data_IF_892545295900
#
_entry.id   IF_892545295900
#
_cell.length_a   1.000
_cell.length_b   1.000
_cell.length_c   1.000
_cell.angle_alpha   90.00
_cell.angle_beta   90.00
_cell.angle_gamma   90.00
#
_symmetry.space_group_name_H-M   'P 1'
#
loop_
_entity.id
_entity.type
_entity.pdbx_description
1 polymer ?
#
# COMPACT_ATOMS: atom_id res chain seq x y z
N UNK A 1 58.54 20.41 43.80
CA UNK A 1 59.79 20.15 42.42
C UNK A 1 59.08 19.12 41.37
N UNK A 2 59.06 20.35 40.16
CA UNK A 2 58.87 19.85 38.95
C UNK A 2 57.12 19.10 38.30
N UNK A 3 57.07 19.17 37.13
CA UNK A 3 57.03 20.10 36.05
C UNK A 3 55.70 19.84 35.17
N UNK A 4 55.08 20.50 34.76
CA UNK A 4 54.32 21.13 33.70
C UNK A 4 53.63 20.81 32.68
N UNK A 5 52.74 21.42 32.11
CA UNK A 5 51.98 20.70 30.58
C UNK A 5 52.46 20.85 30.01
N UNK A 6 51.95 20.11 28.58
CA UNK A 6 51.68 20.49 27.07
C UNK A 6 50.35 19.19 26.48
N UNK A 7 49.55 20.49 25.67
CA UNK A 7 48.57 19.99 24.95
C UNK A 7 49.04 18.62 23.70
N UNK A 8 47.49 18.33 23.25
CA UNK A 8 47.31 18.24 21.76
C UNK A 8 45.81 16.85 21.75
N UNK A 9 44.80 17.41 21.59
CA UNK A 9 44.55 17.64 19.99
C UNK A 9 43.60 16.54 19.53
N UNK A 10 42.37 16.34 19.14
CA UNK A 10 41.34 15.43 18.40
C UNK A 10 39.92 15.98 18.72
N UNK A 11 39.10 16.41 18.37
CA UNK A 11 38.02 16.35 16.99
C UNK A 11 37.46 15.12 17.61
N UNK A 12 36.26 15.01 17.45
CA UNK A 12 35.43 15.14 16.48
C UNK A 12 33.57 15.04 17.40
N UNK A 13 33.36 16.07 17.77
CA UNK A 13 32.11 16.52 17.53
C UNK A 13 31.46 17.36 16.64
N UNK A 14 30.54 17.30 15.68
CA UNK A 14 29.12 17.44 16.02
C UNK A 14 28.39 16.43 15.34
N UNK A 15 26.49 17.08 15.72
CA UNK A 15 25.41 16.36 15.21
C UNK A 15 24.54 15.39 15.71
N UNK A 16 23.73 15.76 16.59
CA UNK A 16 22.54 15.80 16.70
C UNK A 16 21.41 16.42 15.22
N UNK A 17 20.85 15.69 14.34
CA UNK A 17 20.35 16.73 13.68
C UNK A 17 19.31 16.10 13.96
N UNK A 18 17.59 16.32 14.27
CA UNK A 18 16.50 16.98 13.71
C UNK A 18 16.15 15.98 12.84
N UNK A 19 16.07 14.80 11.88
CA UNK A 19 15.14 14.74 10.94
C UNK A 19 13.52 15.25 10.59
N UNK A 20 13.67 16.39 10.48
CA UNK A 20 12.09 17.53 10.01
C UNK A 20 12.23 16.93 8.65
N UNK A 21 11.54 15.86 8.13
CA UNK A 21 11.46 15.55 6.63
C UNK A 21 10.23 16.50 6.41
N UNK A 22 10.55 17.56 5.83
CA UNK A 22 10.14 18.53 4.28
C UNK A 22 9.09 18.04 3.67
N UNK A 23 7.99 17.32 3.59
CA UNK A 23 6.96 17.23 2.92
C UNK A 23 6.60 18.29 2.09
N UNK A 24 7.10 18.22 0.55
CA UNK A 24 7.16 18.89 -0.42
C UNK A 24 5.58 18.69 -1.19
N UNK A 25 4.93 19.50 -1.36
CA UNK A 25 3.80 19.69 -1.75
C UNK A 25 3.39 18.97 -3.21
N UNK A 26 2.04 18.37 -3.27
CA UNK A 26 1.63 17.43 -3.87
C UNK A 26 1.32 18.14 -5.51
N UNK A 27 2.16 17.79 -6.61
CA UNK A 27 2.00 18.59 -7.91
C UNK A 27 0.83 18.50 -8.71
N UNK A 28 0.12 20.11 -8.68
CA UNK A 28 -1.00 20.28 -9.98
C UNK A 28 -0.90 19.77 -10.82
N UNK A 29 -2.02 19.09 -11.79
CA UNK A 29 -1.73 18.90 -12.84
C UNK A 29 -1.66 19.50 -13.66
N UNK A 30 -1.02 19.23 -15.09
CA UNK A 30 -0.95 20.34 -16.34
C UNK A 30 -2.01 20.25 -16.80
N UNK A 31 -2.72 20.97 -17.30
CA UNK A 31 -3.67 21.62 -18.60
C UNK A 31 -3.24 21.69 -19.83
N UNK A 32 -2.87 20.46 -20.37
CA UNK A 32 -2.97 20.61 -21.72
C UNK A 32 -4.27 20.27 -22.50
N UNK A 33 -4.88 21.45 -23.08
CA UNK A 33 -5.70 21.18 -24.13
C UNK A 33 -5.42 20.68 -25.19
N UNK A 34 -6.04 19.55 -25.98
CA UNK A 34 -6.06 19.59 -27.20
C UNK A 34 -7.08 18.72 -27.48
N UNK A 35 -7.60 19.51 -28.41
CA UNK A 35 -8.99 19.49 -29.49
C UNK A 35 -9.93 18.29 -29.73
N UNK A 36 -11.43 18.57 -28.80
CA UNK A 36 -11.85 17.24 -29.48
C UNK A 36 -12.31 16.78 -30.68
N UNK A 37 -12.22 15.42 -31.01
CA UNK A 37 -13.04 14.87 -32.17
C UNK A 37 -14.00 13.84 -31.50
N UNK A 38 -15.35 13.63 -31.72
CA UNK A 38 -16.19 12.68 -30.90
C UNK A 38 -16.21 11.34 -31.80
N UNK A 39 -15.95 10.20 -30.80
CA UNK A 39 -15.65 8.90 -31.16
C UNK A 39 -16.12 8.11 -29.76
N UNK A 40 -17.41 7.81 -29.97
CA UNK A 40 -18.00 6.76 -29.03
C UNK A 40 -17.02 6.20 -27.74
N UNK A 41 -17.49 6.92 -26.48
CA UNK A 41 -16.71 6.60 -25.29
C UNK A 41 -17.01 5.54 -24.59
N UNK A 42 -15.87 4.81 -24.75
CA UNK A 42 -15.38 3.48 -23.78
C UNK A 42 -15.00 4.31 -22.94
N UNK A 43 -15.23 5.27 -21.57
CA UNK A 43 -14.14 5.26 -20.79
C UNK A 43 -13.42 4.67 -20.44
N UNK A 44 -12.19 4.61 -21.24
CA UNK A 44 -10.77 3.86 -20.51
C UNK A 44 -10.51 4.55 -19.57
N UNK A 45 -11.12 3.94 -18.26
CA UNK A 45 -10.89 4.79 -16.99
C UNK A 45 -9.78 4.54 -16.14
N UNK A 46 -9.16 5.82 -16.02
CA UNK A 46 -7.82 6.72 -15.92
C UNK A 46 -7.44 5.58 -14.98
N UNK A 47 -6.88 4.79 -14.95
CA UNK A 47 -5.93 3.92 -14.11
C UNK A 47 -4.55 4.08 -13.78
N UNK A 48 -4.88 4.70 -12.41
CA UNK A 48 -3.70 5.85 -11.78
C UNK A 48 -2.96 4.37 -11.41
N UNK A 49 -1.42 4.23 -11.41
CA UNK A 49 -0.13 3.52 -11.10
C UNK A 49 -0.05 4.27 -9.71
N UNK A 50 -0.05 3.04 -8.94
CA UNK A 50 0.12 3.19 -7.23
C UNK A 50 1.22 2.96 -6.65
N UNK A 51 1.97 4.19 -6.22
CA UNK A 51 3.50 3.71 -5.48
C UNK A 51 3.42 3.23 -4.07
N UNK A 52 3.98 1.89 -4.20
CA UNK A 52 4.40 1.51 -2.52
C UNK A 52 5.81 1.72 -2.85
N UNK A 53 5.96 1.91 -1.51
CA UNK A 53 7.64 2.10 -1.01
C UNK A 53 7.99 1.04 -0.27
N UNK A 54 8.59 0.28 -0.67
CA UNK A 54 8.88 -1.25 0.17
C UNK A 54 10.56 -1.52 0.57
N UNK A 55 10.82 -2.20 1.53
CA UNK A 55 11.94 -2.81 1.87
C UNK A 55 12.21 -3.91 1.13
N UNK A 56 12.77 -4.61 1.00
CA UNK A 56 12.68 -6.24 0.90
C UNK A 56 11.98 -7.48 1.38
N UNK A 57 12.34 -7.26 2.60
CA UNK A 57 10.91 -7.51 3.35
C UNK A 57 9.33 -7.17 3.07
N UNK A 58 9.31 -6.33 2.73
CA UNK A 58 7.64 -5.86 2.36
C UNK A 58 7.54 -6.39 1.11
N UNK A 59 8.58 -6.23 -0.57
CA UNK A 59 8.27 -6.63 -1.51
C UNK A 59 8.03 -8.73 -1.32
N UNK A 60 8.92 -9.28 -0.06
CA UNK A 60 8.37 -11.18 0.03
C UNK A 60 6.99 -11.16 0.42
N UNK A 61 6.39 -9.87 1.33
CA UNK A 61 5.21 -9.83 2.20
C UNK A 61 4.02 -9.37 0.71
N UNK A 62 4.58 -8.54 -0.09
CA UNK A 62 3.42 -8.27 -1.42
C UNK A 62 3.68 -9.81 -2.43
N UNK A 63 4.90 -10.39 -2.27
CA UNK A 63 4.76 -11.30 -3.55
C UNK A 63 4.09 -12.44 -2.56
N UNK A 64 4.28 -12.80 -1.67
CA UNK A 64 3.48 -14.38 -0.69
C UNK A 64 1.73 -13.66 -0.80
N UNK A 65 1.79 -12.65 -0.37
CA UNK A 65 0.23 -12.50 -0.57
C UNK A 65 -0.53 -12.54 -1.59
N UNK A 66 0.13 -12.05 -3.02
CA UNK A 66 -0.01 -12.34 -3.89
C UNK A 66 -0.35 -13.63 -4.78
N UNK A 67 1.03 -14.82 -4.17
CA UNK A 67 1.26 -15.86 -4.70
C UNK A 67 -0.55 -17.02 -3.64
N UNK A 68 -0.36 -16.19 -2.46
CA UNK A 68 -1.67 -16.72 -1.68
C UNK A 68 -2.84 -16.76 -2.03
N UNK A 69 -3.59 -15.47 -3.12
CA UNK A 69 -4.38 -14.89 -3.19
C UNK A 69 -5.07 -15.72 -4.72
N UNK A 70 -3.75 -15.97 -5.29
CA UNK A 70 -3.66 -16.48 -6.64
C UNK A 70 -4.52 -18.24 -6.25
N UNK A 71 -3.60 -19.00 -5.19
CA UNK A 71 -4.27 -20.60 -4.62
C UNK A 71 -5.28 -20.21 -4.49
N UNK A 72 -6.18 -19.20 -3.99
CA UNK A 72 -7.02 -19.17 -3.01
C UNK A 72 -8.38 -18.88 -4.30
N UNK A 73 -7.98 -18.27 -4.89
CA UNK A 73 -8.83 -17.63 -6.22
C UNK A 73 -8.87 -18.57 -7.46
N UNK A 74 -8.12 -19.14 -7.64
CA UNK A 74 -7.98 -20.02 -8.51
C UNK A 74 -7.20 -19.02 -10.03
N UNK A 75 -6.87 -17.93 -10.07
CA UNK A 75 -6.80 -16.60 -11.10
C UNK A 75 -5.81 -15.96 -10.92
N UNK A 76 -5.31 -15.76 -12.27
CA UNK A 76 -4.35 -14.93 -12.65
C UNK A 76 -4.70 -13.28 -12.10
N UNK A 77 -4.18 -12.74 -11.04
CA UNK A 77 -4.72 -11.72 -10.81
C UNK A 77 -3.14 -10.65 -10.90
N UNK A 78 -3.82 -9.18 -11.25
CA UNK A 78 -2.53 -8.03 -11.20
C UNK A 78 -2.09 -7.61 -10.19
N UNK A 79 -1.22 -7.41 -9.72
CA UNK A 79 -0.26 -7.28 -8.76
C UNK A 79 -1.62 -5.75 -7.91
N UNK A 80 -1.95 -4.80 -8.84
CA UNK A 80 -2.52 -3.61 -8.34
C UNK A 80 -4.23 -4.43 -7.96
N UNK A 81 -4.50 -5.56 -7.98
CA UNK A 81 -6.02 -6.17 -7.98
C UNK A 81 -5.09 -7.09 -6.23
N UNK A 82 -4.19 -7.68 -6.12
CA UNK A 82 -4.09 -8.23 -4.93
C UNK A 82 -3.94 -6.96 -4.03
N UNK A 83 -3.33 -5.48 -4.17
CA UNK A 83 -3.40 -4.65 -3.08
C UNK A 83 -4.89 -3.92 -2.90
N UNK A 84 -5.90 -4.10 -3.86
CA UNK A 84 -7.16 -3.85 -3.77
C UNK A 84 -8.01 -4.40 -2.98
N UNK A 85 -7.79 -6.37 -2.84
CA UNK A 85 -8.16 -7.46 -1.99
C UNK A 85 -7.63 -6.83 -0.87
N UNK A 86 -6.74 -6.68 -0.53
CA UNK A 86 -6.13 -6.47 0.56
C UNK A 86 -6.99 -5.11 1.22
N UNK A 87 -7.08 -4.57 0.57
CA UNK A 87 -7.54 -3.07 1.38
C UNK A 87 -9.14 -3.18 1.71
N UNK A 88 -9.11 -4.06 0.84
CA UNK A 88 -11.14 -4.73 0.84
C UNK A 88 -10.92 -5.15 2.14
N UNK A 89 -10.42 -6.65 2.25
CA UNK A 89 -10.22 -7.01 3.51
C UNK A 89 -10.50 -6.56 4.33
N UNK A 90 -9.41 -5.53 4.75
CA UNK A 90 -8.58 -4.50 6.19
C UNK A 90 -10.03 -4.00 6.39
N UNK A 91 -10.96 -3.06 5.27
CA UNK A 91 -12.07 -2.52 5.49
C UNK A 91 -12.84 -3.07 6.38
N UNK A 92 -12.84 -4.46 6.26
CA UNK A 92 -13.89 -5.74 7.41
C UNK A 92 -13.37 -5.62 8.59
N UNK A 93 -12.22 -5.25 9.08
CA UNK A 93 -11.94 -5.01 10.77
C UNK A 93 -12.39 -4.45 11.15
N UNK A 94 -12.45 -5.20 12.54
CA UNK A 94 -12.87 -3.99 13.34
C UNK A 94 -11.77 -2.53 13.38
N UNK A 95 -12.12 -1.29 13.65
CA UNK A 95 -10.99 -0.38 13.75
C UNK A 95 -9.79 -0.27 15.09
N UNK A 96 -10.41 -1.35 16.53
CA UNK A 96 -9.80 -1.76 17.22
C UNK A 96 -8.50 -2.64 16.61
N UNK A 97 -8.77 -3.43 16.10
CA UNK A 97 -7.93 -4.84 15.37
C UNK A 97 -6.50 -3.98 14.73
N UNK A 98 -7.53 -3.19 13.88
CA UNK A 98 -6.41 -2.66 12.86
C UNK A 98 -5.33 -1.11 13.90
N UNK A 99 -6.03 -0.93 14.62
CA UNK A 99 -5.10 -0.04 16.02
C UNK A 99 -3.87 -0.67 15.92
N UNK A 100 -4.33 -2.11 17.07
CA UNK A 100 -3.41 -3.26 17.63
C UNK A 100 -2.64 -3.65 16.99
N UNK A 101 -2.85 -3.81 15.76
CA UNK A 101 -1.54 -4.35 14.48
C UNK A 101 -0.87 -3.13 13.65
N UNK A 102 -1.66 -2.32 14.05
CA UNK A 102 -0.51 -0.70 13.66
C UNK A 102 0.78 -0.88 14.62
N UNK A 103 0.31 -1.25 16.12
CA UNK A 103 1.65 -1.09 16.99
C UNK A 103 2.46 -2.13 16.85
N UNK A 104 2.18 -3.30 15.86
CA UNK A 104 3.71 -4.33 15.41
C UNK A 104 4.38 -3.72 14.83
N UNK A 105 5.41 -3.70 15.61
CA UNK A 105 6.92 -3.80 15.02
C UNK A 105 7.22 -4.09 13.92
N UNK A 106 7.05 -5.38 13.26
CA UNK A 106 7.43 -5.93 12.29
C UNK A 106 6.50 -4.60 10.89
N UNK A 107 5.91 -3.97 11.11
CA UNK A 107 5.26 -2.54 10.09
C UNK A 107 6.52 -1.86 9.98
N UNK A 108 7.28 -1.91 10.84
CA UNK A 108 8.64 -0.45 10.63
C UNK A 108 9.54 -0.88 9.98
N UNK A 109 9.51 -2.20 9.25
CA UNK A 109 10.59 -2.98 8.88
C UNK A 109 10.28 -3.25 7.55
N UNK A 110 8.95 -3.05 7.27
CA UNK A 110 8.33 -3.68 5.55
C UNK A 110 8.11 -1.98 4.36
N UNK A 111 8.49 -1.00 5.32
CA UNK A 111 8.30 0.12 4.43
C UNK A 111 9.90 0.50 3.83
N UNK A 112 10.38 0.97 2.58
CA UNK A 112 11.79 0.95 2.40
C UNK A 112 11.50 2.06 1.46
N UNK A 113 12.82 1.97 0.53
CA UNK A 113 13.08 3.03 -0.33
C UNK A 113 13.27 2.84 -1.53
N UNK A 114 13.09 1.45 -2.68
CA UNK A 114 12.07 1.46 -3.30
C UNK A 114 11.31 1.70 -3.85
N UNK A 115 10.83 2.07 -4.82
CA UNK A 115 9.09 2.80 -5.11
C UNK A 115 8.98 1.26 -6.38
N UNK A 116 7.56 0.56 -6.12
CA UNK A 116 7.08 -0.34 -6.79
C UNK A 116 5.61 0.44 -7.39
N UNK A 117 5.63 0.46 -8.99
CA UNK A 117 4.28 0.73 -9.32
C UNK A 117 3.30 -0.39 -9.45
N UNK A 118 2.36 0.08 -8.89
CA UNK A 118 1.42 -1.05 -8.69
C UNK A 118 -0.68 -0.35 -9.65
N UNK A 119 -0.65 -1.05 -10.60
CA UNK A 119 -1.97 -0.35 -11.41
C UNK A 119 -3.58 -0.75 -10.58
N UNK A 120 -3.69 -0.05 -9.99
CA UNK A 120 -4.94 0.01 -9.22
C UNK A 120 -5.87 0.78 -9.40
N UNK A 121 -7.19 0.51 -9.11
CA UNK A 121 -8.24 1.30 -9.47
C UNK A 121 -8.60 2.57 -8.23
N UNK A 122 -8.95 3.65 -8.64
CA UNK A 122 -9.12 5.02 -7.99
C UNK A 122 -10.05 4.67 -6.32
N UNK A 123 -10.90 3.81 -6.70
CA UNK A 123 -11.46 3.53 -5.61
C UNK A 123 -10.81 2.84 -4.22
N UNK A 124 -9.55 2.10 -4.48
CA UNK A 124 -8.49 2.01 -3.79
C UNK A 124 -8.42 3.27 -2.76
N UNK A 125 -7.79 3.89 -3.19
CA UNK A 125 -7.49 5.20 -2.46
C UNK A 125 -9.02 5.82 -1.70
N UNK A 126 -9.82 5.71 -1.89
CA UNK A 126 -11.09 6.33 -1.19
C UNK A 126 -11.59 4.84 0.37
N UNK A 127 -11.38 3.78 0.05
CA UNK A 127 -11.23 2.70 0.56
C UNK A 127 -9.62 3.04 1.78
N UNK A 128 -9.02 2.98 1.57
CA UNK A 128 -7.73 3.52 2.20
C UNK A 128 -7.88 4.82 2.97
N UNK A 129 -8.32 5.64 2.54
CA UNK A 129 -8.68 6.88 2.88
C UNK A 129 -9.80 6.72 4.35
N UNK A 130 -10.63 6.10 3.87
CA UNK A 130 -11.84 5.61 4.95
C UNK A 130 -11.72 5.04 6.20
N UNK A 131 -10.52 4.43 5.66
CA UNK A 131 -9.68 3.23 6.98
C UNK A 131 -8.91 4.31 7.74
N UNK A 132 -8.15 5.17 6.98
CA UNK A 132 -6.98 5.89 7.79
C UNK A 132 -8.18 7.25 8.62
N UNK A 133 -9.23 7.94 8.10
CA UNK A 133 -10.24 8.39 8.73
C UNK A 133 -10.76 7.60 10.09
N UNK A 134 -11.24 6.66 9.91
CA UNK A 134 -11.64 5.64 10.93
C UNK A 134 -10.53 5.59 12.26
N UNK A 135 -9.26 5.36 11.49
CA UNK A 135 -8.29 4.60 12.81
C UNK A 135 -7.94 5.82 13.13
N UNK A 136 -7.68 7.74 13.13
CA UNK A 136 -7.23 8.77 13.00
C UNK A 136 -9.00 8.70 14.38
N UNK A 137 -10.07 8.93 14.20
CA UNK A 137 -11.26 9.21 14.93
C UNK A 137 -11.29 8.17 16.50
N UNK A 138 -10.38 6.97 15.99
CA UNK A 138 -10.60 6.03 17.66
C UNK A 138 -9.11 6.26 18.52
N UNK A 139 -8.03 6.86 17.30
CA UNK A 139 -6.91 7.06 18.72
C UNK A 139 -6.29 8.65 18.06
N UNK A 140 -7.01 9.81 18.75
CA UNK A 140 -7.20 10.90 18.26
C UNK A 140 -5.87 11.30 18.69
N UNK A 141 -4.89 10.83 19.72
CA UNK A 141 -3.93 11.65 20.21
C UNK A 141 -2.94 10.64 19.50
N UNK A 142 -2.69 9.43 18.72
CA UNK A 142 -1.99 8.28 18.02
C UNK A 142 -2.05 9.40 16.68
N UNK A 143 -0.55 9.09 16.18
CA UNK A 143 -0.16 9.86 14.59
C UNK A 143 -0.93 9.10 13.67
N UNK A 144 -1.33 9.83 12.71
CA UNK A 144 -2.30 9.15 11.82
C UNK A 144 -1.69 8.59 10.49
N UNK A 145 -2.23 7.55 10.04
CA UNK A 145 -1.66 6.42 9.55
C UNK A 145 -1.40 7.33 8.41
N UNK A 146 -0.47 6.68 7.56
CA UNK A 146 0.01 6.99 6.30
C UNK A 146 -0.51 5.91 5.14
N UNK A 147 -0.89 6.55 4.15
CA UNK A 147 -1.65 5.10 3.33
C UNK A 147 -0.31 4.25 3.13
N UNK A 148 0.80 4.63 2.99
CA UNK A 148 1.77 3.39 2.61
C UNK A 148 1.77 2.46 3.94
N UNK A 149 1.62 2.83 5.12
CA UNK A 149 1.63 1.79 6.19
C UNK A 149 -0.07 1.03 6.56
N UNK A 150 -0.93 1.72 5.77
CA UNK A 150 -2.42 0.66 5.61
C UNK A 150 -2.12 -0.19 4.67
N UNK A 151 -1.76 0.16 3.34
CA UNK A 151 -1.00 -0.43 2.19
C UNK A 151 -0.10 -2.06 2.54
N UNK A 152 0.67 -1.73 3.40
CA UNK A 152 1.45 -2.81 3.92
C UNK A 152 0.72 -3.73 5.18
N UNK A 153 0.20 -2.70 6.20
CA UNK A 153 -1.04 -4.05 6.91
C UNK A 153 -1.73 -4.37 6.47
N UNK A 154 -2.20 -4.22 5.28
CA UNK A 154 -3.29 -4.54 4.36
C UNK A 154 -2.86 -6.42 4.01
N UNK A 155 -1.56 -5.53 3.69
CA UNK A 155 -0.77 -7.03 2.35
C UNK A 155 -0.32 -8.40 4.05
N UNK A 156 -0.41 -7.59 5.07
CA UNK A 156 0.19 -8.85 6.04
C UNK A 156 -1.37 -9.26 6.35
N UNK A 157 -2.35 -8.95 6.23
CA UNK A 157 -3.85 -9.65 6.58
C UNK A 157 -3.71 -10.92 6.01
N UNK A 158 -3.48 -10.93 4.00
CA UNK A 158 -3.78 -11.85 3.52
C UNK A 158 -3.28 -13.46 3.64
N UNK A 159 -2.14 -13.55 3.83
CA UNK A 159 -1.93 -14.45 4.23
C UNK A 159 -2.75 -15.21 5.87
N UNK A 160 -2.69 -14.29 7.01
CA UNK A 160 -3.85 -14.28 8.09
C UNK A 160 -5.11 -14.67 7.86
N UNK A 161 -5.69 -14.49 7.04
CA UNK A 161 -7.54 -14.50 6.42
C UNK A 161 -7.99 -15.73 6.32
N UNK A 162 -9.05 -16.29 6.47
CA UNK A 162 -9.82 -17.25 5.99
C UNK A 162 -9.88 -16.89 4.44
N UNK A 163 -10.29 -18.05 3.85
CA UNK A 163 -10.50 -18.70 2.41
C UNK A 163 -11.66 -17.76 1.94
N UNK A 164 -12.78 -17.55 2.76
CA UNK A 164 -13.94 -17.24 2.61
C UNK A 164 -13.51 -15.78 3.15
N UNK A 165 -13.07 -14.80 3.15
CA UNK A 165 -13.36 -13.34 3.94
C UNK A 165 -12.04 -12.97 2.40
N UNK A 166 -11.15 -13.81 2.21
CA UNK A 166 -10.57 -13.26 0.80
C UNK A 166 -11.50 -13.81 -0.42
N UNK A 167 -11.84 -14.54 -0.48
CA UNK A 167 -13.00 -14.87 -1.67
C UNK A 167 -13.85 -13.63 -1.72
N UNK A 168 -14.55 -13.42 -0.40
CA UNK A 168 -15.59 -12.44 -0.39
C UNK A 168 -14.60 -11.15 -0.62
N UNK A 169 -13.30 -10.66 -0.35
CA UNK A 169 -13.16 -9.32 -0.34
C UNK A 169 -12.63 -9.42 -1.57
N UNK A 170 -12.23 -10.20 -2.60
CA UNK A 170 -11.58 -10.42 -4.09
C UNK A 170 -13.22 -10.09 -4.77
N UNK A 171 -14.61 -10.84 -4.57
CA UNK A 171 -15.80 -9.95 -5.31
C UNK A 171 -16.01 -8.45 -5.10
N UNK A 172 -15.69 -8.33 -3.95
CA UNK A 172 -16.08 -6.66 -3.54
C UNK A 172 -14.74 -5.83 -4.39
N UNK A 173 -13.59 -6.07 -4.50
CA UNK A 173 -12.45 -6.47 -4.89
C UNK A 173 -12.61 -5.33 -6.71
N UNK A 174 -13.45 -6.33 -7.11
CA UNK A 174 -14.37 -6.98 -8.77
C UNK A 174 -15.21 -5.12 -8.97
N UNK A 175 -15.83 -5.88 -8.27
CA UNK A 175 -17.55 -4.38 -8.04
C UNK A 175 -16.53 -2.96 -7.88
N UNK A 176 -15.65 -2.72 -7.25
CA UNK A 176 -15.06 -1.61 -7.05
C UNK A 176 -14.27 -1.19 -8.07
N UNK A 177 -14.18 -2.25 -8.98
CA UNK A 177 -12.98 -1.72 -10.34
C UNK A 177 -12.10 -2.43 -10.50
N UNK A 178 -11.64 -3.08 -9.75
CA UNK A 178 -10.29 -4.17 -9.64
C UNK A 178 -10.08 -4.43 -10.94
N UNK A 179 -9.30 -4.99 -11.57
CA UNK A 179 -9.32 -5.42 -12.92
C UNK A 179 -9.42 -7.29 -12.90
N UNK A 180 -10.32 -7.50 -13.69
CA UNK A 180 -10.90 -8.90 -13.66
C UNK A 180 -9.47 -10.10 -13.78
N UNK A 181 -9.06 -10.51 -13.26
CA UNK A 181 -8.33 -11.71 -13.87
C UNK A 181 -8.53 -12.00 -15.21
N UNK A 182 -7.68 -12.52 -16.21
CA UNK A 182 -7.81 -12.87 -17.90
C UNK A 182 -8.90 -14.23 -17.21
N UNK A 183 -10.44 -14.30 -17.71
CA UNK A 183 -10.99 -15.89 -17.72
C UNK A 183 -10.74 -16.53 -18.45
N UNK A 184 -10.03 -17.36 -17.48
CA UNK A 184 -9.85 -19.47 -18.26
C UNK A 184 -11.84 -19.67 -19.01
N UNK A 185 -11.80 -18.97 -20.15
CA UNK A 185 -13.00 -19.41 -21.11
C UNK A 185 -13.00 -21.09 -21.08
N UNK A 186 -14.35 -21.34 -20.37
CA UNK A 186 -14.45 -22.71 -20.04
C UNK A 186 -14.58 -23.41 -21.17
N UNK A 187 -14.71 -22.78 -22.76
CA UNK A 187 -14.98 -23.73 -24.13
C UNK A 187 -13.44 -24.22 -24.18
N UNK A 188 -12.06 -24.31 -23.71
CA UNK A 188 -10.98 -25.04 -23.85
C UNK A 188 -11.30 -26.43 -23.67
N UNK A 189 -12.46 -26.93 -23.23
CA UNK A 189 -12.70 -28.19 -23.20
C UNK A 189 -13.40 -29.29 -23.83
N UNK A 190 -14.04 -28.47 -25.14
CA UNK A 190 -14.18 -28.95 -25.93
C UNK A 190 -13.57 -29.40 -27.50
N UNK A 191 -12.33 -28.97 -27.15
CA UNK A 191 -11.38 -29.66 -28.35
C UNK A 191 -10.61 -31.01 -28.12
#
# INVERSE_FOLDING_TARGET
MKRSNLERSGTIMPFLLPFVVKMLPFGSPARDNATAKAGEGVMARARRSFKLRLSPAGLDVLIDSHCHLIRVTRSLIAWGTTLHVAVEHLSTLSTTEIVDQMQLQELDCLGGAEEHHVGASNRLWDIATSITERVQKTSPEGRQPNLGTIYLLALMQIPKAGKSDLINAFDRALQSGARTPASREVDDLAG
#
